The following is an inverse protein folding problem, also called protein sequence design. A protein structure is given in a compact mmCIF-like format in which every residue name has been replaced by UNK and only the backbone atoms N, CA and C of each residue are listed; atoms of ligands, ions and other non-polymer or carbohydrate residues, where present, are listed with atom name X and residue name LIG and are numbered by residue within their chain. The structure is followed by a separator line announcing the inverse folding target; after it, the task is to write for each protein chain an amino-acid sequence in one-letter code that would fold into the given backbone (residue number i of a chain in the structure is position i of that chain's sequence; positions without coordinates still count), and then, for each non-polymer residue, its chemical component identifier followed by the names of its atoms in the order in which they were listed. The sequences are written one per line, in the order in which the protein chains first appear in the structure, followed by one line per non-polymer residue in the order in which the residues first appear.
data_IF_804474436842
#
_entry.id   IF_804474436842
#
_cell.length_a   1.000
_cell.length_b   1.000
_cell.length_c   1.000
_cell.angle_alpha   90.00
_cell.angle_beta   90.00
_cell.angle_gamma   90.00
#
_symmetry.space_group_name_H-M   'P 1'
#
loop_
_entity.id
_entity.type
_entity.pdbx_description
1 polymer ?
#
# COMPACT_ATOMS: atom_id res chain seq x y z
N UNK A 1 11.56 -16.96 0.90
CA UNK A 1 11.25 -16.16 1.90
C UNK A 1 12.67 -15.73 2.51
N UNK A 2 12.53 -14.16 2.38
CA UNK A 2 13.95 -13.43 2.85
C UNK A 2 12.98 -12.94 4.23
N UNK A 3 13.97 -13.12 5.28
CA UNK A 3 13.25 -12.29 6.09
C UNK A 3 14.61 -10.89 6.54
N UNK A 4 14.11 -9.65 6.68
CA UNK A 4 14.54 -8.69 6.58
C UNK A 4 14.12 -7.78 8.01
N UNK A 5 14.62 -7.71 9.08
CA UNK A 5 14.17 -6.38 10.26
C UNK A 5 13.15 -6.97 10.93
N UNK A 6 13.38 -8.78 11.25
CA UNK A 6 12.45 -9.46 11.65
C UNK A 6 10.94 -9.30 11.16
N UNK A 7 10.34 -9.16 9.60
CA UNK A 7 9.45 -9.20 9.17
C UNK A 7 9.33 -10.35 8.33
N UNK A 8 8.98 -11.39 7.86
CA UNK A 8 8.57 -11.68 6.57
C UNK A 8 8.08 -11.48 5.80
N UNK A 9 8.91 -10.89 4.47
CA UNK A 9 8.45 -10.19 3.28
C UNK A 9 8.43 -11.12 1.98
N UNK A 10 7.25 -11.30 1.79
CA UNK A 10 6.99 -12.00 0.38
C UNK A 10 7.76 -10.93 -0.48
N UNK A 11 8.74 -11.33 -1.27
CA UNK A 11 9.19 -10.61 -2.60
C UNK A 11 8.78 -11.64 -3.45
N UNK A 12 7.94 -11.48 -4.51
CA UNK A 12 7.51 -11.82 -5.53
C UNK A 12 9.20 -12.49 -6.23
N UNK A 13 9.25 -13.52 -6.64
CA UNK A 13 10.50 -14.29 -7.53
C UNK A 13 9.93 -13.62 -8.70
N UNK A 14 10.80 -14.10 -10.14
CA UNK A 14 10.63 -13.54 -11.41
C UNK A 14 9.81 -14.73 -11.59
N UNK A 15 8.59 -14.43 -12.54
CA UNK A 15 7.56 -15.30 -13.10
C UNK A 15 7.68 -16.77 -13.27
N UNK A 16 7.78 -17.78 -12.94
CA UNK A 16 8.19 -18.73 -13.75
C UNK A 16 7.25 -19.36 -14.49
N UNK A 17 7.01 -20.38 -15.18
CA UNK A 17 6.48 -20.25 -16.46
C UNK A 17 5.32 -21.67 -16.05
N UNK A 18 5.24 -22.39 -14.98
CA UNK A 18 4.71 -23.18 -14.29
C UNK A 18 3.68 -22.29 -13.08
N UNK A 19 2.34 -23.22 -13.44
CA UNK A 19 1.31 -22.87 -12.13
C UNK A 19 1.64 -22.72 -10.87
N UNK A 20 1.52 -21.65 -10.18
CA UNK A 20 1.56 -21.54 -8.80
C UNK A 20 0.89 -19.75 -8.62
N UNK A 21 0.73 -20.17 -6.82
CA UNK A 21 -0.48 -19.56 -6.48
C UNK A 21 0.31 -18.17 -6.58
N UNK A 22 0.46 -17.13 -7.06
CA UNK A 22 1.05 -15.83 -7.26
C UNK A 22 0.78 -14.75 -5.80
N UNK A 23 1.81 -14.04 -4.99
CA UNK A 23 1.48 -13.00 -4.25
C UNK A 23 0.45 -11.72 -4.42
N UNK A 24 -0.69 -11.71 -4.19
CA UNK A 24 -1.41 -10.77 -4.68
C UNK A 24 -0.77 -9.44 -4.84
N UNK A 25 0.03 -9.01 -4.81
CA UNK A 25 0.89 -8.07 -4.93
C UNK A 25 0.47 -6.36 -5.29
N UNK A 26 -0.25 -6.71 -6.46
CA UNK A 26 -1.11 -5.80 -6.88
C UNK A 26 -1.48 -5.12 -6.44
N UNK A 27 -2.60 -5.67 -5.53
CA UNK A 27 -3.38 -4.82 -4.18
C UNK A 27 -2.87 -3.75 -3.86
N UNK A 28 -1.90 -4.14 -3.33
CA UNK A 28 -0.83 -2.86 -2.45
C UNK A 28 -0.54 -2.34 -3.20
N UNK A 29 0.03 -2.27 -4.90
CA UNK A 29 0.39 -1.44 -5.74
C UNK A 29 -0.52 -0.32 -5.77
N UNK A 30 -2.21 -1.41 -5.74
CA UNK A 30 -2.63 -0.61 -6.34
C UNK A 30 -3.76 0.50 -5.21
N UNK A 31 -3.60 0.11 -4.34
CA UNK A 31 -3.50 1.27 -3.28
C UNK A 31 -2.43 2.30 -2.76
N UNK A 32 -1.08 1.90 -2.94
CA UNK A 32 -0.56 3.43 -3.25
C UNK A 32 -0.85 4.08 -4.19
N UNK A 33 -1.67 3.73 -5.40
CA UNK A 33 -1.61 4.30 -6.68
C UNK A 33 -2.89 5.58 -6.08
N UNK A 34 -3.90 4.60 -5.96
CA UNK A 34 -5.01 5.67 -5.30
C UNK A 34 -4.91 6.87 -4.43
N UNK A 35 -3.64 6.11 -3.63
CA UNK A 35 -3.19 6.95 -2.70
C UNK A 35 -2.45 8.42 -2.83
N UNK A 36 -2.02 7.90 -4.49
CA UNK A 36 -1.12 8.78 -5.23
C UNK A 36 -1.81 10.71 -5.40
N UNK A 37 -3.28 10.10 -5.75
CA UNK A 37 -4.18 11.27 -5.47
C UNK A 37 -4.46 12.71 -4.19
N UNK A 38 -4.13 12.19 -3.18
CA UNK A 38 -3.88 12.85 -2.10
C UNK A 38 -2.21 13.18 -2.17
N UNK A 39 -2.16 15.09 -2.55
CA UNK A 39 -0.73 15.41 -2.54
C UNK A 39 0.11 15.36 -1.46
N UNK A 40 -0.76 15.67 -0.35
CA UNK A 40 -0.12 15.32 0.95
C UNK A 40 0.70 13.89 1.74
N UNK A 41 -0.12 13.00 1.38
CA UNK A 41 0.46 11.70 1.35
C UNK A 41 2.23 11.21 0.58
N UNK A 42 2.44 12.11 -0.37
CA UNK A 42 3.68 11.66 -0.65
C UNK A 42 4.98 12.37 -0.47
N UNK A 43 4.62 13.43 0.49
CA UNK A 43 5.82 14.24 0.84
C UNK A 43 6.41 14.84 2.04
N UNK A 44 5.56 14.15 3.30
CA UNK A 44 5.86 14.88 4.91
C UNK A 44 6.38 13.86 5.56
N UNK A 45 6.91 12.90 5.19
CA UNK A 45 7.79 11.68 6.40
C UNK A 45 8.59 12.16 6.78
N UNK A 46 9.26 13.47 6.27
CA UNK A 46 11.26 13.33 6.54
C UNK A 46 10.63 14.57 7.79
N UNK A 47 9.40 15.23 7.50
CA UNK A 47 9.56 16.19 8.64
C UNK A 47 8.60 15.82 9.83
N UNK A 48 7.54 14.89 9.64
CA UNK A 48 6.96 14.79 10.96
C UNK A 48 6.06 13.12 11.30
N UNK A 49 6.54 12.27 11.43
CA UNK A 49 5.85 10.67 10.83
C UNK A 49 4.40 10.73 11.40
N UNK A 50 4.19 11.39 13.02
CA UNK A 50 2.97 11.38 13.31
C UNK A 50 1.67 12.18 12.22
N UNK A 51 2.24 13.69 12.06
CA UNK A 51 1.90 13.96 11.01
C UNK A 51 1.53 13.06 9.32
N UNK A 52 2.61 12.41 9.05
CA UNK A 52 2.23 11.19 7.99
C UNK A 52 1.33 10.73 7.71
N UNK A 53 1.33 9.68 8.98
CA UNK A 53 0.63 8.43 9.33
C UNK A 53 -1.07 8.83 9.49
N UNK A 54 -1.20 10.74 10.35
CA UNK A 54 -2.62 10.41 10.12
C UNK A 54 -3.31 11.27 9.13
N UNK A 55 -2.27 11.80 7.97
CA UNK A 55 -2.64 11.92 6.45
C UNK A 55 -2.62 10.85 6.15
N UNK A 56 -1.98 9.59 6.15
CA UNK A 56 -2.13 8.39 5.05
C UNK A 56 -3.95 7.66 5.89
N UNK A 57 -3.65 8.32 7.27
CA UNK A 57 -5.22 7.16 7.78
C UNK A 57 -6.27 8.22 7.15
N UNK A 58 -6.27 9.39 7.28
CA UNK A 58 -7.56 9.81 6.61
C UNK A 58 -7.87 9.66 5.10
N UNK A 59 -6.93 9.77 4.04
CA UNK A 59 -6.97 9.56 2.91
C UNK A 59 -7.74 8.30 2.45
N UNK A 60 -6.45 6.92 3.15
CA UNK A 60 -7.74 5.89 3.37
C UNK A 60 -8.68 5.97 3.76
N UNK A 61 -9.52 6.28 4.90
CA UNK A 61 -10.87 6.60 5.09
C UNK A 61 -12.17 7.23 4.15
N UNK A 62 -11.18 8.01 3.56
CA UNK A 62 -11.65 9.06 2.33
C UNK A 62 -12.31 7.64 0.97
N UNK A 63 -11.01 7.31 0.39
CA UNK A 63 -11.09 5.97 -0.35
C UNK A 63 -12.55 4.99 0.09
N UNK A 64 -12.00 4.52 1.21
CA UNK A 64 -13.20 3.39 1.54
C UNK A 64 -14.37 3.61 1.77
N UNK A 65 -14.64 4.58 2.23
CA UNK A 65 -15.95 5.62 2.75
C UNK A 65 -16.84 5.41 1.23
N UNK A 66 -15.83 6.42 0.04
CA UNK A 66 -16.67 6.51 -1.22
C UNK A 66 -16.52 5.46 -2.00
N UNK A 67 -16.17 4.07 -1.77
CA UNK A 67 -16.73 2.86 -2.27
C UNK A 67 -17.45 1.76 -1.75
N UNK A 68 -17.83 2.22 -0.54
CA UNK A 68 -18.69 1.72 0.33
C UNK A 68 -20.11 2.31 -0.24
N UNK A 69 -20.33 3.98 -0.17
CA UNK A 69 -21.02 4.55 -1.13
C UNK A 69 -21.52 4.25 -2.25
N UNK A 70 -20.75 3.92 -2.84
CA UNK A 70 -21.35 2.92 -4.45
C UNK A 70 -21.31 2.05 -4.14
N UNK A 71 -21.43 0.75 -3.34
CA UNK A 71 -22.00 -0.41 -3.14
C UNK A 71 -23.25 -0.45 -2.94
#
# INVERSE_FOLDING_TARGET
MRTLLNKTIAISERISQEWAILPKCWIVERTFAWLNHFRRVSKDYEIAIATAKNISMIAYSMILLRRIAKS
#
